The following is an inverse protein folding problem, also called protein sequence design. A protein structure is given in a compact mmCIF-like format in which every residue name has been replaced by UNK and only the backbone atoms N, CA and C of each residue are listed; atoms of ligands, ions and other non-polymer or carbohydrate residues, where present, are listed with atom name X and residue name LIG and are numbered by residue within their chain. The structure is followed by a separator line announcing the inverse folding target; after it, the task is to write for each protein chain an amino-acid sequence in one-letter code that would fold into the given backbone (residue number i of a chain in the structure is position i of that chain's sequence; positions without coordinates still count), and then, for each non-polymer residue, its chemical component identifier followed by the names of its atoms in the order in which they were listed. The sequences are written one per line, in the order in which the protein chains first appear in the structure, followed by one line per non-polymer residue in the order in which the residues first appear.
data_IF_362224296750
#
_entry.id   IF_362224296750
#
_cell.length_a   1.000
_cell.length_b   1.000
_cell.length_c   1.000
_cell.angle_alpha   90.00
_cell.angle_beta   90.00
_cell.angle_gamma   90.00
#
_symmetry.space_group_name_H-M   'P 1'
#
loop_
_entity.id
_entity.type
_entity.pdbx_description
1 polymer ?
#
# COMPACT_ATOMS: atom_id res chain seq x y z
N UNK A 1 6.26 42.83 22.42
CA UNK A 1 5.29 42.00 22.91
C UNK A 1 5.44 41.14 22.30
N UNK A 2 5.71 40.25 22.18
CA UNK A 2 5.53 38.94 21.11
C UNK A 2 6.12 37.60 21.58
N UNK A 3 5.29 36.97 22.69
CA UNK A 3 5.43 35.73 23.46
C UNK A 3 3.95 34.69 23.20
N UNK A 4 2.79 35.56 22.30
CA UNK A 4 1.56 34.66 22.54
C UNK A 4 1.51 33.93 21.25
N UNK A 5 2.39 34.22 19.96
CA UNK A 5 2.23 33.67 18.95
C UNK A 5 2.65 32.37 18.69
N UNK A 6 3.00 31.80 19.38
CA UNK A 6 4.31 30.59 18.89
C UNK A 6 2.60 29.40 19.87
N UNK A 7 1.87 29.60 20.42
CA UNK A 7 0.91 28.84 20.71
C UNK A 7 -0.01 28.09 19.54
N UNK A 8 -0.38 28.48 18.42
CA UNK A 8 -1.42 29.00 17.66
C UNK A 8 -0.75 27.60 16.19
N UNK A 9 0.22 27.41 16.12
CA UNK A 9 1.07 26.22 15.11
C UNK A 9 0.85 25.12 15.07
N UNK A 10 0.69 24.34 16.52
CA UNK A 10 0.58 22.90 16.48
C UNK A 10 -0.67 22.70 16.21
N UNK A 11 -2.02 23.23 15.92
CA UNK A 11 -3.42 22.58 15.92
C UNK A 11 -3.53 22.33 14.40
N UNK A 12 -2.44 22.45 13.42
CA UNK A 12 -3.12 22.51 11.92
C UNK A 12 -2.56 21.00 11.50
N UNK A 13 -1.09 20.27 12.08
CA UNK A 13 -0.24 19.30 11.20
C UNK A 13 -1.54 18.45 11.81
N UNK A 14 -2.51 18.00 13.08
CA UNK A 14 -3.00 16.70 13.17
C UNK A 14 -3.77 15.91 11.59
N UNK A 15 -4.56 17.19 10.98
CA UNK A 15 -5.74 17.27 10.26
C UNK A 15 -5.24 16.24 8.83
N UNK A 16 -3.74 16.33 8.07
CA UNK A 16 -3.40 15.92 7.18
C UNK A 16 -3.06 14.55 7.45
N UNK A 17 -3.13 14.14 8.67
CA UNK A 17 -1.87 12.85 8.56
C UNK A 17 -3.64 11.90 8.46
N UNK A 18 -4.52 12.18 8.04
CA UNK A 18 -5.61 11.14 8.08
C UNK A 18 -6.07 11.00 6.03
N UNK A 19 -4.93 11.27 5.84
CA UNK A 19 -5.47 10.88 3.71
C UNK A 19 -4.89 9.61 3.17
N UNK A 20 -4.07 8.89 4.13
CA UNK A 20 -3.48 8.20 3.60
C UNK A 20 -4.62 7.22 3.96
N UNK A 21 -6.21 7.23 3.33
CA UNK A 21 -6.83 5.91 2.86
C UNK A 21 -6.19 5.08 2.19
N UNK A 22 -5.48 4.23 2.60
CA UNK A 22 -5.65 2.73 1.67
C UNK A 22 -6.17 2.95 0.24
N UNK A 23 -5.56 3.81 -0.54
CA UNK A 23 -5.30 3.85 -2.00
C UNK A 23 -5.28 2.04 -2.26
N UNK A 24 -6.11 1.38 -2.75
CA UNK A 24 -6.60 -0.03 -2.87
C UNK A 24 -6.17 0.40 -4.31
N UNK A 25 -5.06 -0.07 -4.60
CA UNK A 25 -4.04 0.40 -5.81
C UNK A 25 -5.84 0.02 -7.44
N UNK A 26 -5.83 0.98 -8.14
CA UNK A 26 -7.09 1.38 -9.12
C UNK A 26 -6.77 -0.27 -9.70
N UNK A 27 -5.56 -0.89 -10.11
CA UNK A 27 -5.71 -2.38 -10.72
C UNK A 27 -4.95 -3.67 -9.30
N UNK A 28 -4.71 -3.40 -8.13
CA UNK A 28 -4.64 -4.49 -7.56
C UNK A 28 -3.90 -5.69 -7.86
N UNK A 29 -5.11 -6.50 -9.23
CA UNK A 29 -4.90 -7.76 -9.52
C UNK A 29 -3.71 -7.40 -10.53
N UNK A 30 -3.63 -6.18 -11.33
CA UNK A 30 -2.16 -6.14 -12.14
C UNK A 30 -1.07 -5.89 -11.37
N UNK A 31 -0.91 -5.56 -10.11
CA UNK A 31 0.68 -5.32 -9.80
C UNK A 31 0.66 -7.27 -9.36
N UNK A 32 -0.64 -7.45 -8.25
CA UNK A 32 -0.26 -9.30 -8.21
C UNK A 32 0.14 -9.94 -9.78
N UNK A 33 -0.06 -9.73 -11.18
CA UNK A 33 -0.09 -10.38 -12.29
C UNK A 33 1.75 -10.19 -12.46
N UNK A 34 2.06 -8.89 -12.19
CA UNK A 34 3.27 -8.30 -12.52
C UNK A 34 4.53 -9.18 -11.78
N UNK A 35 4.00 -8.99 -10.10
CA UNK A 35 5.14 -9.90 -9.14
C UNK A 35 4.94 -11.24 -9.85
N UNK A 36 4.07 -11.89 -10.74
CA UNK A 36 3.96 -13.38 -10.71
C UNK A 36 4.81 -13.06 -11.80
N UNK A 37 4.57 -12.52 -12.98
CA UNK A 37 5.49 -12.35 -13.91
C UNK A 37 6.92 -12.03 -13.58
N UNK A 38 7.15 -11.23 -12.99
CA UNK A 38 8.55 -11.43 -12.25
C UNK A 38 9.02 -12.35 -11.71
N UNK A 39 8.41 -13.25 -10.86
CA UNK A 39 9.11 -14.36 -10.36
C UNK A 39 9.00 -15.13 -11.56
N UNK A 40 7.75 -15.28 -12.12
CA UNK A 40 8.55 -16.76 -13.57
C UNK A 40 9.66 -16.09 -14.49
N UNK A 41 10.10 -15.03 -14.51
CA UNK A 41 11.01 -14.33 -15.66
C UNK A 41 12.12 -14.48 -14.96
N UNK A 42 12.23 -14.80 -13.67
CA UNK A 42 13.61 -14.27 -12.71
C UNK A 42 14.50 -15.73 -12.68
N UNK A 43 13.70 -16.99 -13.23
CA UNK A 43 13.36 -18.23 -12.93
C UNK A 43 13.40 -18.73 -11.32
N UNK A 44 12.33 -18.44 -10.60
CA UNK A 44 11.35 -18.58 -9.18
C UNK A 44 10.70 -19.37 -9.76
N UNK A 45 10.54 -20.62 -8.65
CA UNK A 45 9.89 -22.05 -8.87
C UNK A 45 8.00 -21.25 -9.04
N UNK A 46 7.70 -22.24 -9.60
CA UNK A 46 6.55 -21.89 -10.32
C UNK A 46 5.23 -22.54 -9.28
N UNK A 47 5.76 -23.05 -7.98
CA UNK A 47 4.72 -22.97 -7.11
C UNK A 47 4.28 -22.14 -5.92
N UNK A 48 5.89 -21.33 -5.64
CA UNK A 48 5.73 -20.43 -4.67
C UNK A 48 5.51 -19.30 -5.83
N UNK A 49 6.15 -19.01 -6.78
CA UNK A 49 5.46 -17.75 -7.99
C UNK A 49 3.96 -17.79 -7.30
N UNK A 50 3.55 -19.12 -7.93
CA UNK A 50 2.20 -19.34 -7.61
C UNK A 50 1.36 -18.75 -6.04
N UNK A 51 1.76 -19.46 -5.10
CA UNK A 51 1.23 -19.24 -4.00
C UNK A 51 1.30 -17.41 -3.45
N UNK A 52 2.52 -16.78 -3.88
CA UNK A 52 2.34 -15.28 -3.85
C UNK A 52 1.42 -14.90 -4.61
N UNK A 53 1.20 -15.11 -6.20
CA UNK A 53 0.20 -14.73 -6.40
C UNK A 53 -1.36 -14.56 -6.12
N UNK A 54 -1.38 -15.69 -5.68
CA UNK A 54 -2.83 -16.35 -4.89
C UNK A 54 -3.06 -15.57 -3.54
N UNK A 55 -1.81 -15.37 -2.86
CA UNK A 55 -1.73 -14.11 -1.45
C UNK A 55 -2.52 -12.81 -1.58
N UNK A 56 -1.19 -12.51 -2.97
CA UNK A 56 -2.06 -11.26 -3.18
C UNK A 56 -3.43 -10.70 -3.72
N UNK A 57 -3.75 -11.62 -4.75
CA UNK A 57 -5.30 -11.57 -5.05
C UNK A 57 -6.04 -11.78 -4.03
N UNK A 58 -6.10 -12.56 -2.53
CA UNK A 58 -6.95 -12.41 -1.34
C UNK A 58 -6.54 -11.15 -0.57
N UNK A 59 -5.49 -10.28 -0.71
CA UNK A 59 -5.26 -9.60 -0.25
C UNK A 59 -6.26 -8.06 -0.58
N UNK A 60 -5.88 -8.44 -1.54
CA UNK A 60 -6.82 -7.43 -3.03
C UNK A 60 -7.92 -7.32 -2.74
N UNK A 61 -8.69 -8.39 -2.36
CA UNK A 61 -10.10 -8.98 -2.53
C UNK A 61 -10.47 -8.40 -0.93
N UNK A 62 -9.72 -8.97 0.27
CA UNK A 62 -10.07 -8.28 1.40
C UNK A 62 -10.81 -9.84 2.38
N UNK A 63 -9.99 -10.14 1.65
CA UNK A 63 -10.25 -11.53 2.35
C UNK A 63 -8.76 -11.54 3.54
N UNK A 64 -8.47 -11.02 3.86
CA UNK A 64 -7.17 -11.51 5.22
C UNK A 64 -7.62 -11.48 6.41
#
# INVERSE_FOLDING_TARGET
MFKKLALFLFAAAAALSASISTARPPDCAMYCGSGYRYCMSHGGDAVQCRASYEQCLRHCAGDD
#
